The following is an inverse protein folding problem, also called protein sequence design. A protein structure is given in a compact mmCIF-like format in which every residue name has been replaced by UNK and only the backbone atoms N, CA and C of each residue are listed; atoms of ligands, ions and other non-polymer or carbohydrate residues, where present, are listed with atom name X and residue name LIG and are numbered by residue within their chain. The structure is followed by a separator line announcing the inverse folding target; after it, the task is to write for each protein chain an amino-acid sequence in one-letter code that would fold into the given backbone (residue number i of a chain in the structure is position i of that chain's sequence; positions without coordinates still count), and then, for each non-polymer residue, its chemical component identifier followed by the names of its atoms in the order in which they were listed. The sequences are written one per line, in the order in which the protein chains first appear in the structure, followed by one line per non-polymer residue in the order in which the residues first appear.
data_IF_088417253880
#
_entry.id   IF_088417253880
#
_cell.length_a   1.000
_cell.length_b   1.000
_cell.length_c   1.000
_cell.angle_alpha   90.00
_cell.angle_beta   90.00
_cell.angle_gamma   90.00
#
_symmetry.space_group_name_H-M   'P 1'
#
loop_
_entity.id
_entity.type
_entity.pdbx_description
1 polymer ?
#
# COMPACT_ATOMS: atom_id res chain seq x y z
N UNK A 1 -3.70 -7.17 -33.69
CA UNK A 1 -2.35 -6.75 -33.01
C UNK A 1 -3.33 -6.97 -31.73
N UNK A 2 -2.73 -7.83 -30.52
CA UNK A 2 -3.36 -7.50 -29.03
C UNK A 2 -2.58 -6.40 -28.65
N UNK A 3 -3.73 -4.99 -28.69
CA UNK A 3 -2.77 -3.84 -28.20
C UNK A 3 -2.65 -4.00 -26.52
N UNK A 4 -2.46 -4.60 -25.79
CA UNK A 4 -2.47 -5.30 -24.51
C UNK A 4 -1.65 -4.53 -23.78
N UNK A 5 -1.06 -3.31 -23.83
CA UNK A 5 0.09 -2.63 -23.42
C UNK A 5 -0.09 -3.46 -21.84
N UNK A 6 1.01 -4.05 -21.52
CA UNK A 6 0.91 -4.58 -19.85
C UNK A 6 1.17 -2.74 -19.36
N UNK A 7 0.41 -2.85 -18.51
CA UNK A 7 0.25 -1.65 -17.15
C UNK A 7 1.16 -2.44 -16.03
N UNK A 8 2.47 -1.86 -16.19
CA UNK A 8 3.30 -2.25 -14.95
C UNK A 8 2.89 -0.75 -13.71
N UNK A 9 2.36 -1.72 -12.64
CA UNK A 9 2.62 -1.40 -11.36
C UNK A 9 3.55 -1.13 -10.45
N UNK A 10 4.51 -0.20 -10.13
CA UNK A 10 5.62 0.53 -9.15
C UNK A 10 5.56 1.08 -8.32
N UNK A 11 6.24 -0.15 -6.93
CA UNK A 11 5.89 0.67 -5.84
C UNK A 11 7.38 0.78 -5.58
N UNK A 12 7.80 2.58 -5.21
CA UNK A 12 9.12 2.60 -4.66
C UNK A 12 9.60 3.04 -3.79
N UNK A 13 8.79 3.11 -2.80
CA UNK A 13 8.94 3.27 -1.30
C UNK A 13 9.96 2.00 -0.94
N UNK A 14 11.20 2.88 -0.14
CA UNK A 14 12.25 2.45 -0.02
C UNK A 14 12.25 1.75 1.20
N UNK A 15 11.07 2.10 2.41
CA UNK A 15 10.73 1.56 3.71
C UNK A 15 9.26 0.77 3.64
N UNK A 16 8.98 0.17 2.16
CA UNK A 16 7.98 -0.58 1.96
C UNK A 16 8.77 -2.05 1.58
N UNK A 17 8.28 -2.79 2.29
CA UNK A 17 8.58 -4.34 2.27
C UNK A 17 7.44 -5.07 2.21
N UNK A 18 7.21 -5.74 0.58
CA UNK A 18 6.30 -6.17 -0.25
C UNK A 18 6.39 -8.03 1.30
N UNK A 19 5.09 -8.11 1.33
CA UNK A 19 4.99 -9.62 1.97
C UNK A 19 4.72 -10.73 1.12
N UNK A 20 3.11 -10.18 0.76
CA UNK A 20 2.40 -11.43 0.15
C UNK A 20 1.37 -10.36 -1.25
N UNK A 21 1.26 -11.01 -2.36
CA UNK A 21 0.86 -10.77 -3.50
C UNK A 21 -0.30 -11.77 -3.51
N UNK A 22 -1.29 -11.57 -4.13
CA UNK A 22 -2.04 -12.58 -4.26
C UNK A 22 -3.25 -11.50 -5.43
N UNK A 23 -4.41 -12.76 -5.96
CA UNK A 23 -5.65 -11.76 -6.66
C UNK A 23 -6.68 -12.98 -5.98
N UNK A 24 -7.69 -11.70 -6.03
CA UNK A 24 -9.31 -11.87 -5.47
C UNK A 24 -10.32 -11.16 -6.64
N UNK A 25 -11.17 -12.00 -5.98
CA UNK A 25 -12.85 -11.24 -6.85
C UNK A 25 -13.12 -10.11 -6.15
N UNK A 26 -13.36 -9.31 -6.32
CA UNK A 26 -13.91 -8.17 -5.72
C UNK A 26 -14.78 -7.50 -6.49
N UNK A 27 -16.07 -7.09 -6.49
CA UNK A 27 -17.26 -6.61 -7.83
C UNK A 27 -17.12 -7.30 -9.01
N UNK A 28 -17.28 -8.42 -9.08
CA UNK A 28 -17.18 -9.15 -10.47
C UNK A 28 -15.93 -8.96 -11.14
N UNK A 29 -14.46 -8.26 -10.55
CA UNK A 29 -13.54 -7.72 -10.96
C UNK A 29 -12.22 -8.69 -10.46
N UNK A 30 -11.31 -8.94 -11.25
CA UNK A 30 -10.57 -9.60 -10.48
C UNK A 30 -8.99 -8.23 -10.28
N UNK A 31 -8.46 -8.40 -8.78
CA UNK A 31 -8.22 -7.43 -8.14
C UNK A 31 -6.82 -8.19 -7.36
N UNK A 32 -5.65 -7.06 -8.04
CA UNK A 32 -4.36 -7.50 -7.51
C UNK A 32 -4.22 -6.94 -5.86
N UNK A 33 -3.87 -7.97 -4.98
CA UNK A 33 -3.82 -7.67 -3.81
C UNK A 33 -2.31 -7.56 -3.25
N UNK A 34 -1.70 -6.70 -2.80
CA UNK A 34 -0.45 -7.18 -2.45
C UNK A 34 -0.78 -5.90 -0.88
N UNK A 35 0.13 -7.04 0.02
CA UNK A 35 0.19 -7.15 1.02
C UNK A 35 2.03 -6.36 1.68
N UNK A 36 1.73 -5.67 2.50
CA UNK A 36 3.16 -4.80 2.55
C UNK A 36 2.94 -4.41 3.96
N UNK A 37 4.79 -4.24 4.53
CA UNK A 37 4.93 -3.54 6.34
C UNK A 37 6.04 -2.15 5.37
N UNK A 38 5.33 -1.14 5.92
CA UNK A 38 5.75 -0.05 6.02
C UNK A 38 6.80 0.07 7.12
N UNK A 39 8.28 -0.24 7.23
CA UNK A 39 9.19 -0.45 7.94
C UNK A 39 10.08 1.15 7.94
N UNK A 40 10.40 1.73 8.91
CA UNK A 40 10.00 1.99 10.61
C UNK A 40 8.20 2.05 10.27
N UNK A 41 7.90 1.67 10.80
CA UNK A 41 6.15 1.81 11.32
C UNK A 41 6.31 3.57 11.97
N UNK A 42 5.08 4.34 10.69
CA UNK A 42 5.35 5.91 10.76
C UNK A 42 4.95 6.62 12.25
N UNK A 43 5.68 7.23 12.64
CA UNK A 43 5.61 7.85 13.90
C UNK A 43 5.62 9.45 13.80
N UNK A 44 4.78 9.60 15.17
CA UNK A 44 4.33 11.12 15.28
C UNK A 44 5.43 11.71 15.20
N UNK A 45 5.44 13.07 14.15
CA UNK A 45 6.36 14.12 13.25
C UNK A 45 6.16 15.12 14.74
N UNK A 46 7.35 14.79 15.12
CA UNK A 46 7.74 15.83 16.43
C UNK A 46 8.26 17.24 16.17
N UNK A 47 7.55 17.59 15.00
CA UNK A 47 7.85 19.12 14.93
C UNK A 47 6.49 20.00 14.43
N UNK A 48 5.62 19.35 13.97
CA UNK A 48 4.40 19.54 13.63
C UNK A 48 3.14 18.98 14.71
N UNK A 49 3.67 17.81 15.39
CA UNK A 49 2.62 16.64 16.17
C UNK A 49 1.85 16.01 15.04
N UNK A 50 1.89 16.22 14.54
CA UNK A 50 0.97 14.81 13.24
C UNK A 50 1.50 13.72 14.13
N UNK A 51 0.17 12.78 14.39
CA UNK A 51 0.14 11.44 14.55
C UNK A 51 -0.12 10.64 13.15
N UNK A 52 0.00 8.90 13.60
CA UNK A 52 -0.31 8.40 13.12
C UNK A 52 -1.56 8.10 13.34
N UNK A 53 -2.13 7.81 14.22
CA UNK A 53 -3.37 7.63 14.61
C UNK A 53 -4.42 9.08 13.81
N UNK A 54 -5.23 8.14 12.94
CA UNK A 54 -6.29 9.03 12.29
C UNK A 54 -7.63 9.96 13.38
N UNK A 55 -8.26 10.69 13.11
CA UNK A 55 -9.20 11.33 14.00
C UNK A 55 -9.81 10.82 14.48
N UNK A 56 -10.29 9.45 14.39
CA UNK A 56 -11.09 8.63 15.33
C UNK A 56 -9.96 7.51 16.68
N UNK A 57 -8.89 8.06 16.36
CA UNK A 57 -8.15 7.56 17.86
C UNK A 57 -7.67 6.23 17.85
N UNK A 58 -7.69 5.49 16.41
CA UNK A 58 -7.16 4.38 16.00
C UNK A 58 -5.42 4.51 15.39
N UNK A 59 -4.57 3.97 16.40
CA UNK A 59 -3.23 3.27 16.19
C UNK A 59 -2.83 2.62 15.13
#
# INVERSE_FOLDING_TARGET
MNDSIKKMLRLIDKDLMITEISYEIFHKEKTLVINAILSPAPRACRSCGSTVVDGNGKA
#
